data_IF_975693734791
#
_entry.id   IF_975693734791
#
_cell.length_a   1.000
_cell.length_b   1.000
_cell.length_c   1.000
_cell.angle_alpha   90.00
_cell.angle_beta   90.00
_cell.angle_gamma   90.00
#
_symmetry.space_group_name_H-M   'P 1'
#
loop_
_entity.id
_entity.type
_entity.pdbx_description
1 polymer ?
#
# COMPACT_ATOMS: atom_id res chain seq x y z
N UNK A 1 29.96 23.00 23.08
CA UNK A 1 29.78 21.33 23.69
C UNK A 1 28.66 21.27 21.99
N UNK A 2 29.59 20.07 21.07
CA UNK A 2 29.26 19.86 19.89
C UNK A 2 28.11 18.78 19.77
N UNK A 3 26.78 18.63 19.77
CA UNK A 3 25.78 17.31 20.04
C UNK A 3 25.94 16.76 19.02
N UNK A 4 26.10 14.90 19.68
CA UNK A 4 26.81 13.97 18.90
C UNK A 4 25.63 13.78 17.87
N UNK A 5 25.51 13.02 16.83
CA UNK A 5 24.59 12.94 15.47
C UNK A 5 23.91 11.64 16.48
N UNK A 6 22.35 12.24 16.54
CA UNK A 6 21.59 10.78 16.66
C UNK A 6 21.81 9.37 15.71
N UNK A 7 21.93 8.25 16.72
CA UNK A 7 22.28 7.02 15.64
C UNK A 7 21.06 6.63 14.64
N UNK A 8 21.47 6.68 13.19
CA UNK A 8 20.75 6.57 11.97
C UNK A 8 20.00 5.25 12.48
N UNK A 9 18.51 5.15 13.06
CA UNK A 9 18.16 3.74 13.09
C UNK A 9 17.35 3.13 12.03
N UNK A 10 17.85 3.24 10.77
CA UNK A 10 17.74 3.12 9.63
C UNK A 10 16.92 1.80 9.72
N UNK A 11 17.64 0.75 9.95
CA UNK A 11 17.52 -0.68 9.95
C UNK A 11 16.29 -1.19 10.92
N UNK A 12 16.00 -0.54 11.77
CA UNK A 12 14.82 -1.11 12.60
C UNK A 12 13.95 0.03 11.94
N UNK A 13 13.29 0.64 11.68
CA UNK A 13 12.55 1.97 10.64
C UNK A 13 12.21 1.04 9.43
N UNK A 14 13.31 0.32 8.90
CA UNK A 14 13.09 -0.44 7.41
C UNK A 14 12.49 -2.07 7.83
N UNK A 15 12.89 -2.31 8.88
CA UNK A 15 11.80 -3.64 9.46
C UNK A 15 10.81 -3.54 10.15
N UNK A 16 10.30 -1.82 10.32
CA UNK A 16 8.71 -2.28 10.58
C UNK A 16 8.22 -1.16 9.69
N UNK A 17 8.77 -1.14 8.43
CA UNK A 17 7.70 -0.59 7.26
C UNK A 17 7.90 1.08 7.35
N UNK A 18 8.30 1.76 8.49
CA UNK A 18 8.09 3.23 8.55
C UNK A 18 8.98 3.32 7.52
N UNK A 19 8.15 4.21 6.86
CA UNK A 19 8.62 5.51 5.49
C UNK A 19 8.64 6.56 5.87
N UNK A 20 9.71 7.39 5.48
CA UNK A 20 9.56 9.03 5.85
C UNK A 20 8.50 9.65 4.28
N UNK A 21 7.83 10.07 4.84
CA UNK A 21 6.51 10.85 4.14
C UNK A 21 6.78 12.18 3.25
N UNK A 22 7.22 12.72 2.14
CA UNK A 22 7.57 13.89 1.72
C UNK A 22 6.27 14.71 2.11
N UNK A 23 7.05 16.41 2.53
CA UNK A 23 6.42 17.24 3.19
C UNK A 23 5.26 17.03 2.05
N UNK A 24 5.25 17.60 0.51
CA UNK A 24 3.95 18.47 -0.22
C UNK A 24 2.75 16.74 0.11
N UNK A 25 3.26 15.28 0.21
CA UNK A 25 2.38 14.63 -0.12
C UNK A 25 1.11 15.15 0.92
N UNK A 26 1.91 14.95 2.38
CA UNK A 26 1.46 15.11 4.20
C UNK A 26 0.49 16.31 3.75
N UNK A 27 0.99 17.13 3.43
CA UNK A 27 0.29 18.54 3.14
C UNK A 27 -1.08 18.69 2.14
N UNK A 28 -0.35 18.02 1.18
CA UNK A 28 -1.62 17.69 0.56
C UNK A 28 -2.99 17.22 0.26
N UNK A 29 -2.66 15.52 0.92
CA UNK A 29 -3.40 14.69 2.07
C UNK A 29 -4.22 15.36 2.91
N UNK A 30 -3.58 16.13 3.49
CA UNK A 30 -4.39 16.71 4.99
C UNK A 30 -4.80 18.24 4.21
N UNK A 31 -4.59 19.18 3.61
CA UNK A 31 -5.38 20.00 2.82
C UNK A 31 -6.86 19.35 2.30
N UNK A 32 -6.74 18.04 1.65
CA UNK A 32 -7.83 17.82 0.95
C UNK A 32 -9.07 16.92 1.77
N UNK A 33 -7.94 16.14 2.92
CA UNK A 33 -8.72 15.79 3.68
C UNK A 33 -9.80 16.51 4.87
N UNK A 34 -9.10 17.40 5.41
CA UNK A 34 -9.52 18.31 6.71
C UNK A 34 -10.16 19.84 5.84
N UNK A 35 -11.56 19.80 5.84
CA UNK A 35 -12.44 20.47 5.52
C UNK A 35 -12.99 21.63 6.57
N UNK A 36 -12.93 21.31 7.97
CA UNK A 36 -13.36 22.21 8.73
C UNK A 36 -12.59 22.28 9.71
N UNK A 37 -12.39 23.87 10.49
CA UNK A 37 -12.00 23.73 11.89
C UNK A 37 -12.33 22.66 12.80
N UNK A 38 -13.26 22.18 12.62
CA UNK A 38 -14.08 21.02 13.70
C UNK A 38 -13.87 19.69 13.57
N UNK A 39 -12.89 19.65 12.16
CA UNK A 39 -12.75 17.93 11.98
C UNK A 39 -11.82 17.09 13.08
N UNK A 40 -12.48 16.42 13.47
CA UNK A 40 -11.94 15.68 13.98
C UNK A 40 -10.88 14.50 13.06
N UNK A 41 -9.61 14.73 13.60
CA UNK A 41 -8.52 13.85 12.69
C UNK A 41 -7.94 13.03 13.25
N UNK A 42 -7.46 12.09 13.03
CA UNK A 42 -7.12 10.24 13.40
C UNK A 42 -5.49 10.37 12.37
N UNK A 43 -4.13 10.33 12.81
CA UNK A 43 -3.51 9.50 11.86
C UNK A 43 -3.32 8.00 12.87
N UNK A 44 -3.48 7.16 11.97
CA UNK A 44 -3.01 5.55 12.88
C UNK A 44 -1.85 5.50 12.62
N UNK A 45 -0.78 5.73 12.32
CA UNK A 45 0.58 5.19 12.00
C UNK A 45 1.29 6.69 12.26
N UNK A 46 1.28 7.98 13.39
CA UNK A 46 1.89 8.76 12.91
C UNK A 46 3.33 9.25 12.99
N UNK A 47 4.05 8.65 13.28
CA UNK A 47 5.37 8.35 13.31
C UNK A 47 5.71 9.62 14.11
N UNK A 48 6.36 10.31 13.20
CA UNK A 48 7.51 11.48 13.99
C UNK A 48 6.39 12.88 13.65
N UNK A 49 5.20 12.44 13.09
CA UNK A 49 3.93 13.76 13.24
C UNK A 49 4.26 14.29 11.61
N UNK A 50 4.59 13.24 10.33
CA UNK A 50 4.70 13.93 9.24
C UNK A 50 3.44 14.20 8.49
N UNK A 51 2.40 13.52 9.07
CA UNK A 51 0.51 13.72 9.05
C UNK A 51 -0.13 15.06 10.26
N UNK A 52 0.64 14.68 11.35
CA UNK A 52 -0.22 15.48 12.48
C UNK A 52 -0.33 17.09 12.43
N UNK A 53 1.56 17.59 11.97
CA UNK A 53 1.78 18.58 11.98
C UNK A 53 0.93 19.83 10.71
N UNK A 54 1.66 18.77 9.71
CA UNK A 54 -0.05 19.76 8.35
C UNK A 54 -1.29 19.88 9.02
N UNK A 55 -1.41 18.80 10.08
CA UNK A 55 -3.31 18.44 10.37
C UNK A 55 -3.37 19.93 11.03
N UNK A 56 -2.31 19.96 12.27
CA UNK A 56 -2.88 21.44 13.09
C UNK A 56 -2.54 22.15 12.21
N UNK A 57 -1.42 22.65 11.38
CA UNK A 57 -1.69 23.81 10.32
C UNK A 57 -3.32 24.10 9.49
N UNK A 58 -3.17 22.75 9.09
CA UNK A 58 -4.51 23.21 8.62
C UNK A 58 -6.06 23.33 9.25
N UNK A 59 -6.52 23.15 10.44
CA UNK A 59 -6.78 23.07 10.72
C UNK A 59 -7.47 24.32 11.94
N UNK A 60 -5.97 24.97 12.28
CA UNK A 60 -5.87 26.37 12.55
C UNK A 60 -6.19 27.30 11.06
N UNK A 61 -5.57 27.18 9.81
CA UNK A 61 -6.32 27.97 8.80
C UNK A 61 -7.42 28.12 8.66
N UNK A 62 -8.21 27.34 8.81
CA UNK A 62 -9.60 26.57 8.96
C UNK A 62 -10.13 27.79 10.07
N UNK A 63 -9.41 28.69 11.01
CA UNK A 63 -10.06 28.77 12.42
C UNK A 63 -10.28 27.93 13.33
N UNK A 64 -9.68 27.19 13.72
CA UNK A 64 -9.45 26.35 14.96
C UNK A 64 -8.60 27.35 16.09
N UNK A 65 -9.07 27.66 17.21
CA UNK A 65 -8.23 28.38 18.07
C UNK A 65 -7.98 27.47 18.77
N UNK A 66 -8.06 26.26 19.01
CA UNK A 66 -7.22 25.22 19.84
C UNK A 66 -6.86 23.77 18.47
N UNK A 67 -6.32 23.96 17.80
CA UNK A 67 -5.99 22.71 17.14
C UNK A 67 -5.55 21.19 17.76
N UNK A 68 -6.61 20.65 17.10
CA UNK A 68 -5.95 19.07 17.55
C UNK A 68 -6.15 18.22 17.09
N UNK A 69 -5.75 16.94 17.30
CA UNK A 69 -5.44 15.71 16.35
C UNK A 69 -5.26 14.38 17.00
N UNK A 70 -5.57 13.47 16.62
CA UNK A 70 -5.11 12.25 17.14
C UNK A 70 -4.20 11.22 16.70
N UNK A 71 -3.50 10.34 17.47
CA UNK A 71 -2.77 9.64 16.60
C UNK A 71 -2.42 8.17 17.65
N UNK A 72 -1.98 7.23 16.48
CA UNK A 72 -1.30 5.95 17.05
C UNK A 72 -0.46 6.00 16.75
N UNK A 73 1.11 5.56 17.58
CA UNK A 73 2.16 4.91 17.63
C UNK A 73 2.60 3.91 18.13
N UNK A 74 3.32 3.17 17.91
CA UNK A 74 3.47 1.87 18.44
C UNK A 74 4.96 1.99 19.13
N UNK A 75 5.51 2.69 18.71
CA UNK A 75 7.51 3.12 19.37
C UNK A 75 7.23 4.32 20.30
N UNK A 76 7.35 4.14 22.06
CA UNK A 76 6.52 5.20 22.80
C UNK A 76 7.61 6.34 22.39
N UNK A 77 9.27 6.42 22.35
CA UNK A 77 10.25 7.47 21.79
C UNK A 77 9.69 8.41 20.94
N UNK A 78 9.01 7.37 19.45
CA UNK A 78 8.79 8.49 18.70
C UNK A 78 7.46 9.12 18.64
N UNK A 79 6.47 8.50 19.39
CA UNK A 79 5.15 9.23 20.34
C UNK A 79 5.92 9.86 20.62
N UNK A 80 6.46 10.23 21.61
CA UNK A 80 7.08 11.59 22.49
C UNK A 80 7.44 12.58 21.48
N UNK A 81 7.91 12.37 20.45
CA UNK A 81 8.39 13.19 19.91
C UNK A 81 7.79 14.20 18.79
N UNK A 82 7.03 13.10 18.60
CA UNK A 82 5.31 13.09 17.39
C UNK A 82 4.84 14.24 18.34
N UNK A 83 4.75 14.04 20.25
CA UNK A 83 3.91 15.36 19.93
C UNK A 83 4.56 16.67 20.68
N UNK A 84 5.90 16.73 20.51
CA UNK A 84 6.64 17.61 20.57
C UNK A 84 6.57 18.58 19.33
N UNK A 85 6.78 17.96 18.80
CA UNK A 85 6.82 18.88 17.14
C UNK A 85 5.05 19.40 16.79
N UNK A 86 4.19 18.69 17.39
CA UNK A 86 2.91 18.94 17.38
C UNK A 86 2.89 20.52 18.28
N UNK A 87 3.39 20.38 19.46
CA UNK A 87 3.70 21.13 20.42
C UNK A 87 3.80 22.41 19.81
N UNK A 88 4.98 22.30 19.09
CA UNK A 88 5.79 23.57 18.30
C UNK A 88 5.18 23.92 17.65
N UNK A 89 4.79 23.24 16.54
CA UNK A 89 3.79 24.03 15.77
C UNK A 89 2.16 24.46 16.46
N UNK A 90 2.04 24.42 16.78
CA UNK A 90 1.56 25.23 18.35
C UNK A 90 0.05 24.77 18.28
N UNK A 91 -0.21 23.31 18.37
CA UNK A 91 -1.27 22.30 18.41
C UNK A 91 -0.77 21.75 20.07
N UNK A 92 -2.11 20.43 20.00
CA UNK A 92 -2.12 19.29 20.53
C UNK A 92 -2.09 18.18 20.32
N UNK A 93 -1.55 16.88 20.31
CA UNK A 93 -2.05 15.55 19.92
C UNK A 93 -1.93 14.61 20.99
N UNK A 94 -3.30 14.16 21.20
CA UNK A 94 -3.71 12.79 21.58
C UNK A 94 -2.95 11.74 21.18
N UNK A 95 -1.70 11.15 21.24
CA UNK A 95 -0.99 10.07 20.62
C UNK A 95 -1.05 8.94 21.80
N UNK A 96 -2.07 7.44 21.25
CA UNK A 96 -1.63 6.36 21.82
C UNK A 96 -0.87 5.73 21.46
N UNK A 97 -0.22 5.32 22.19
CA UNK A 97 1.28 4.10 22.31
C UNK A 97 0.78 2.95 22.36
N UNK A 98 0.56 2.07 21.26
CA UNK A 98 -0.12 0.85 21.02
C UNK A 98 0.10 0.34 19.33
N UNK A 99 -0.37 -0.80 19.35
CA UNK A 99 -0.84 -1.75 18.47
C UNK A 99 -1.75 -0.96 17.24
N UNK A 100 -2.08 -0.44 16.19
CA UNK A 100 -3.22 0.48 15.74
C UNK A 100 -4.16 -0.65 15.79
N UNK A 101 -3.76 -2.20 15.52
CA UNK A 101 -5.49 -3.17 15.46
C UNK A 101 -5.79 -3.61 16.79
N UNK A 102 -4.93 -3.00 17.95
CA UNK A 102 -5.43 -3.17 19.05
C UNK A 102 -6.30 -2.39 19.85
N UNK A 103 -6.58 -1.04 18.78
CA UNK A 103 -7.39 -0.07 19.15
C UNK A 103 -8.84 -0.02 18.59
N UNK A 104 -9.94 0.20 19.78
CA UNK A 104 -11.06 -0.37 19.15
C UNK A 104 -11.68 0.81 18.21
N UNK A 105 -12.25 0.33 17.12
CA UNK A 105 -12.79 1.45 16.62
C UNK A 105 -13.73 2.70 16.73
N UNK A 106 -14.05 3.62 17.14
CA UNK A 106 -14.86 4.94 17.64
C UNK A 106 -14.94 5.57 16.27
N UNK A 107 -16.53 5.54 15.80
CA UNK A 107 -16.78 5.96 14.70
C UNK A 107 -17.00 7.91 15.21
N UNK A 108 -16.30 8.12 14.89
CA UNK A 108 -15.85 9.84 15.65
C UNK A 108 -14.68 10.95 14.34
N UNK A 109 -14.35 10.12 13.85
CA UNK A 109 -13.19 11.03 12.59
C UNK A 109 -14.11 11.40 11.45
N UNK A 110 -13.77 12.56 10.99
CA UNK A 110 -14.32 13.30 9.59
C UNK A 110 -12.96 12.50 8.89
N UNK A 111 -12.13 12.75 9.17
CA UNK A 111 -10.51 13.20 8.53
C UNK A 111 -9.75 11.55 9.43
N UNK A 112 -9.44 10.48 8.37
CA UNK A 112 -8.67 9.77 8.92
C UNK A 112 -7.25 9.91 7.51
N UNK A 113 -6.29 9.81 8.15
CA UNK A 113 -5.16 10.33 6.97
C UNK A 113 -3.68 9.62 7.92
N UNK A 114 -3.22 9.12 6.65
CA UNK A 114 -1.31 9.02 7.12
C UNK A 114 -0.64 7.82 5.80
N UNK A 115 0.28 7.29 6.41
CA UNK A 115 1.24 6.58 5.52
C UNK A 115 1.32 4.88 6.41
N UNK A 116 0.13 3.88 6.18
CA UNK A 116 0.35 2.85 6.95
C UNK A 116 1.80 1.77 6.79
N UNK A 117 2.02 1.16 7.81
CA UNK A 117 2.71 0.40 7.72
C UNK A 117 3.04 -0.43 6.36
N UNK A 118 3.98 -0.56 5.93
CA UNK A 118 3.99 -1.91 4.52
C UNK A 118 5.13 -2.87 5.17
N UNK A 119 4.73 -3.70 6.20
CA UNK A 119 5.22 -4.92 6.59
C UNK A 119 5.14 -6.51 5.42
N UNK A 120 5.95 -6.80 4.70
CA UNK A 120 5.46 -7.80 4.24
C UNK A 120 5.02 -9.41 4.54
N UNK A 121 4.28 -10.06 4.40
CA UNK A 121 3.95 -11.02 4.66
C UNK A 121 5.01 -11.92 5.37
N UNK A 122 5.54 -12.07 4.95
CA UNK A 122 7.00 -12.59 5.62
C UNK A 122 7.86 -12.49 6.86
N UNK A 123 7.49 -11.07 6.71
CA UNK A 123 7.75 -9.91 8.50
C UNK A 123 6.74 -9.73 8.73
N UNK A 124 5.30 -9.99 8.86
CA UNK A 124 4.38 -9.65 9.29
C UNK A 124 3.34 -11.18 9.35
N UNK A 125 3.71 -11.30 11.23
CA UNK A 125 3.66 -12.63 12.10
C UNK A 125 2.48 -13.15 13.31
N UNK A 126 2.65 -13.81 13.34
CA UNK A 126 2.19 -14.23 14.97
C UNK A 126 0.78 -13.34 15.45
N UNK A 127 0.97 -12.67 16.73
CA UNK A 127 -0.10 -12.55 16.92
C UNK A 127 -0.63 -11.18 16.60
N UNK A 128 0.56 -10.02 15.90
CA UNK A 128 -0.04 -9.12 14.96
C UNK A 128 -0.76 -9.65 13.84
N UNK A 129 -0.58 -10.73 12.97
CA UNK A 129 -0.99 -10.73 11.51
C UNK A 129 -2.64 -11.05 12.08
N UNK A 130 -2.27 -12.13 13.52
CA UNK A 130 -4.08 -11.80 14.04
C UNK A 130 -5.17 -11.40 14.32
N UNK A 131 -4.38 -10.31 14.88
CA UNK A 131 -5.30 -9.03 15.13
C UNK A 131 -5.61 -8.43 13.92
N UNK A 132 -4.68 -8.27 13.47
CA UNK A 132 -5.19 -7.09 12.02
C UNK A 132 -5.82 -8.09 10.66
N UNK A 133 -6.23 -9.29 11.28
CA UNK A 133 -6.98 -10.28 10.47
C UNK A 133 -8.50 -10.32 11.06
N UNK A 134 -8.45 -10.39 12.48
CA UNK A 134 -9.80 -10.19 13.28
C UNK A 134 -10.45 -8.74 13.06
N UNK A 135 -9.50 -7.54 13.00
CA UNK A 135 -9.65 -6.56 12.67
C UNK A 135 -10.55 -5.80 11.08
N UNK A 136 -9.84 -6.46 10.36
CA UNK A 136 -10.53 -6.99 9.03
C UNK A 136 -11.85 -7.72 9.16
N UNK A 137 -12.00 -8.91 9.97
CA UNK A 137 -13.36 -9.50 9.98
C UNK A 137 -15.08 -9.13 10.72
N UNK A 138 -13.87 -8.02 11.60
CA UNK A 138 -14.89 -7.26 12.36
C UNK A 138 -15.47 -6.18 11.44
N UNK A 139 -15.00 -5.75 10.58
CA UNK A 139 -15.70 -4.86 9.32
C UNK A 139 -16.31 -5.92 8.28
N UNK A 140 -16.54 -7.29 8.06
CA UNK A 140 -16.83 -7.98 7.38
C UNK A 140 -15.76 -8.11 6.47
N UNK A 141 -14.85 -7.94 6.09
CA UNK A 141 -13.59 -8.15 5.44
C UNK A 141 -12.60 -9.81 5.91
N UNK A 142 -12.76 -10.73 4.97
CA UNK A 142 -11.63 -11.84 5.17
C UNK A 142 -10.45 -11.01 4.42
N UNK A 143 -9.29 -11.46 5.13
CA UNK A 143 -8.02 -11.00 4.36
C UNK A 143 -7.30 -12.42 4.61
N UNK A 144 -6.47 -12.18 3.39
CA UNK A 144 -5.69 -13.49 3.44
C UNK A 144 -4.14 -13.49 3.90
N UNK A 145 -4.47 -14.41 4.70
CA UNK A 145 -2.70 -14.64 5.33
C UNK A 145 -1.30 -14.38 4.85
N UNK A 146 -1.45 -14.35 3.39
CA UNK A 146 -0.49 -13.77 2.18
C UNK A 146 -0.54 -12.05 2.08
N UNK A 147 -1.15 -11.72 2.68
CA UNK A 147 -1.29 -9.95 2.90
C UNK A 147 -0.31 -9.05 3.54
N UNK A 148 0.37 -8.18 3.17
CA UNK A 148 0.94 -7.17 3.38
C UNK A 148 -0.10 -6.38 4.32
N UNK A 149 0.61 -6.06 5.82
CA UNK A 149 0.06 -5.09 6.93
C UNK A 149 -0.75 -4.20 6.16
N UNK A 150 -0.63 -2.85 5.13
CA UNK A 150 -1.50 -1.92 4.62
C UNK A 150 -2.66 -2.98 4.36
N UNK A 151 -3.31 -3.70 3.99
CA UNK A 151 -4.75 -4.30 3.75
C UNK A 151 -5.52 -4.29 4.79
N UNK A 152 -5.18 -4.97 5.41
CA UNK A 152 -6.28 -4.73 7.03
C UNK A 152 -6.14 -3.78 7.46
N UNK A 153 -4.93 -2.57 7.66
CA UNK A 153 -4.62 -1.64 7.90
C UNK A 153 -5.90 -0.03 6.96
N UNK A 154 -6.06 -0.58 6.07
CA UNK A 154 -7.45 0.19 5.31
C UNK A 154 -8.57 0.54 5.71
N UNK A 155 -8.92 -1.10 6.43
CA UNK A 155 -9.97 -1.51 6.45
C UNK A 155 -10.32 -1.14 7.74
N UNK A 156 -9.46 -1.47 8.84
CA UNK A 156 -9.60 -1.08 9.95
C UNK A 156 -9.70 0.58 10.32
N UNK A 157 -8.80 1.19 9.76
CA UNK A 157 -8.80 2.92 9.63
C UNK A 157 -10.31 3.19 9.13
N UNK A 158 -10.75 2.87 8.18
CA UNK A 158 -12.40 3.38 7.99
C UNK A 158 -13.08 3.37 9.00
N UNK A 159 -13.05 2.18 9.72
CA UNK A 159 -13.91 2.04 10.74
C UNK A 159 -13.92 3.17 11.95
N UNK A 160 -13.24 3.65 12.02
CA UNK A 160 -12.96 5.09 12.90
C UNK A 160 -14.14 6.50 12.10
N UNK A 161 -13.93 6.67 10.82
CA UNK A 161 -14.55 7.50 10.25
C UNK A 161 -16.23 7.43 10.51
N UNK A 162 -16.66 8.53 10.77
CA UNK A 162 -17.93 8.72 10.76
C UNK A 162 -18.50 8.95 9.42
N UNK A 163 -20.03 8.53 9.06
CA UNK A 163 -20.71 8.50 7.90
C UNK A 163 -20.25 9.50 7.59
N UNK A 164 -19.82 9.88 6.01
CA UNK A 164 -19.51 10.69 5.29
C UNK A 164 -18.13 11.17 5.41
N UNK A 165 -17.24 10.56 5.92
CA UNK A 165 -15.94 11.21 6.19
C UNK A 165 -15.12 10.50 5.09
N UNK A 166 -13.39 10.55 5.73
CA UNK A 166 -12.46 11.02 4.27
C UNK A 166 -11.50 10.39 4.88
N UNK A 167 -10.87 8.93 4.16
CA UNK A 167 -9.63 8.66 4.15
C UNK A 167 -8.48 8.93 3.21
N UNK A 168 -7.54 9.29 3.72
CA UNK A 168 -6.59 9.98 2.71
C UNK A 168 -5.02 9.23 3.23
N UNK A 169 -4.84 8.27 2.13
CA UNK A 169 -3.86 7.22 2.64
C UNK A 169 -2.67 7.08 0.97
N UNK A 170 -1.57 7.09 1.48
CA UNK A 170 -0.10 6.75 0.71
C UNK A 170 0.11 5.14 1.19
N UNK A 171 -0.34 5.00 0.13
CA UNK A 171 -0.73 3.06 0.01
C UNK A 171 0.62 2.40 -0.98
N UNK A 172 0.92 1.52 -1.21
CA UNK A 172 2.01 0.42 -1.90
C UNK A 172 1.44 0.03 -3.11
N UNK A 173 1.75 0.50 -4.55
CA UNK A 173 1.42 0.49 -5.82
C UNK A 173 0.84 -0.88 -5.83
N UNK A 174 1.05 -2.16 -5.12
CA UNK A 174 0.64 -3.48 -4.77
C UNK A 174 -0.91 -3.42 -4.77
N UNK A 175 -1.67 -2.03 -4.48
CA UNK A 175 -2.93 -1.87 -4.29
C UNK A 175 -3.67 -2.31 -5.84
N UNK A 176 -3.30 -1.84 -6.87
CA UNK A 176 -3.47 -2.02 -8.20
C UNK A 176 -3.36 -3.40 -8.97
N UNK A 177 -2.28 -4.00 -8.30
CA UNK A 177 -1.77 -5.56 -9.08
C UNK A 177 -1.73 -6.56 -8.29
N UNK A 178 -2.14 -6.84 -6.97
CA UNK A 178 -1.64 -7.51 -6.04
C UNK A 178 -2.68 -8.77 -5.53
N UNK A 179 -3.32 -10.52 -5.76
CA UNK A 179 -4.39 -10.89 -5.69
C UNK A 179 -4.85 -10.63 -4.40
N UNK A 180 -4.07 -10.10 -3.30
CA UNK A 180 -4.78 -10.18 -1.68
C UNK A 180 -4.60 -8.76 -1.55
N UNK A 181 -4.87 -7.88 -2.27
CA UNK A 181 -5.75 -6.83 -2.54
C UNK A 181 -7.23 -6.54 -2.81
N UNK A 182 -7.60 -7.62 -3.41
CA UNK A 182 -9.08 -8.01 -3.89
C UNK A 182 -10.08 -7.43 -3.26
N UNK A 183 -9.74 -8.08 -2.14
CA UNK A 183 -11.39 -7.83 -0.86
C UNK A 183 -11.13 -5.95 -0.10
N UNK A 184 -10.03 -5.45 -0.54
CA UNK A 184 -9.62 -4.29 -0.28
C UNK A 184 -10.24 -3.22 -0.70
N UNK A 185 -9.80 -3.96 -2.49
CA UNK A 185 -10.37 -3.03 -3.70
C UNK A 185 -12.18 -3.52 -3.38
N UNK A 186 -12.38 -4.30 -3.44
CA UNK A 186 -13.93 -4.19 -3.39
C UNK A 186 -14.62 -3.39 -2.35
N UNK A 187 -13.86 -3.68 -1.13
CA UNK A 187 -14.36 -2.41 0.24
C UNK A 187 -14.49 -1.23 -0.12
N UNK A 188 -13.68 -0.30 -0.64
CA UNK A 188 -13.17 0.56 -1.29
C UNK A 188 -14.33 1.21 -1.86
N UNK A 189 -14.94 0.14 -3.07
CA UNK A 189 -16.10 0.57 -3.93
C UNK A 189 -17.25 0.42 -3.08
N UNK A 190 -17.58 -0.14 -2.06
CA UNK A 190 -18.44 -0.40 -1.56
C UNK A 190 -18.96 0.21 -0.20
N UNK A 191 -17.98 0.81 0.24
CA UNK A 191 -17.78 2.12 1.59
C UNK A 191 -17.54 3.32 1.22
N UNK A 192 -17.52 3.74 0.16
CA UNK A 192 -17.09 4.91 0.05
C UNK A 192 -18.05 5.61 -1.23
N UNK A 193 -18.66 6.70 -1.62
CA UNK A 193 -18.91 7.57 -2.31
C UNK A 193 -18.17 7.84 -3.47
N UNK A 194 -17.05 8.38 -3.02
CA UNK A 194 -16.07 8.53 -3.94
C UNK A 194 -14.44 8.21 -3.98
N UNK A 195 -13.90 8.14 -4.93
CA UNK A 195 -12.57 7.31 -4.56
C UNK A 195 -11.88 7.74 -5.48
N UNK A 196 -10.58 8.45 -5.25
CA UNK A 196 -9.52 8.87 -6.04
C UNK A 196 -8.29 8.68 -5.85
N UNK A 197 -7.60 8.24 -7.29
CA UNK A 197 -6.24 7.16 -6.91
C UNK A 197 -5.67 8.81 -7.58
N UNK A 198 -4.39 9.21 -6.96
CA UNK A 198 -3.06 9.68 -7.35
C UNK A 198 -1.59 9.06 -7.91
N UNK A 199 -1.54 9.00 -9.12
CA UNK A 199 -0.33 7.98 -9.62
C UNK A 199 1.03 8.94 -10.03
N UNK A 200 2.15 8.39 -9.79
CA UNK A 200 3.38 9.06 -9.90
C UNK A 200 3.99 9.13 -11.03
N UNK A 201 4.62 9.74 -11.79
CA UNK A 201 4.91 8.82 -13.61
C UNK A 201 6.47 8.74 -12.93
N UNK A 202 7.22 9.23 -11.71
CA UNK A 202 8.21 9.00 -10.91
C UNK A 202 8.43 8.93 -9.20
N UNK A 203 9.12 7.99 -9.20
CA UNK A 203 9.62 7.38 -7.96
C UNK A 203 9.52 8.74 -7.25
N UNK A 204 8.79 9.14 -6.14
CA UNK A 204 8.77 10.05 -4.90
C UNK A 204 9.09 9.53 -3.98
N UNK A 205 9.67 8.58 -3.51
CA UNK A 205 9.94 8.02 -1.85
C UNK A 205 11.34 7.36 -2.53
N UNK A 206 12.62 8.16 -2.48
CA UNK A 206 13.44 7.65 -2.77
C UNK A 206 14.60 6.90 -2.28
N UNK A 207 13.56 6.27 -1.10
CA UNK A 207 14.28 5.04 -0.36
C UNK A 207 13.37 4.18 0.03
N UNK A 208 12.08 3.77 -0.31
CA UNK A 208 11.02 2.96 -0.63
C UNK A 208 11.51 2.33 -2.08
N UNK A 209 11.47 0.36 -1.80
CA UNK A 209 11.90 0.06 -2.72
C UNK A 209 10.54 -0.57 -3.68
N UNK A 210 9.45 0.18 -2.97
CA UNK A 210 8.07 0.45 -3.98
C UNK A 210 7.73 1.29 -3.98
N UNK A 211 6.99 1.98 -5.43
CA UNK A 211 6.01 2.48 -6.00
C UNK A 211 5.21 3.29 -4.94
N UNK A 212 4.50 4.15 -5.04
CA UNK A 212 2.91 4.42 -4.09
C UNK A 212 1.65 4.83 -5.16
N UNK A 213 0.94 5.25 -4.64
CA UNK A 213 -0.24 5.63 -4.85
C UNK A 213 -0.68 6.44 -3.47
N UNK A 214 -1.43 7.31 -3.94
CA UNK A 214 -2.37 8.14 -3.45
C UNK A 214 -4.01 7.66 -3.70
N UNK A 215 -4.46 7.45 -2.09
CA UNK A 215 -5.70 6.77 -2.12
C UNK A 215 -6.80 7.69 -1.22
N UNK A 216 -7.52 8.79 -2.12
CA UNK A 216 -8.13 9.48 -1.43
C UNK A 216 -9.61 8.90 -1.41
N UNK A 217 -10.42 8.48 -0.49
CA UNK A 217 -11.41 8.12 -0.62
C UNK A 217 -12.52 8.98 0.53
N UNK A 218 -13.91 9.08 0.18
CA UNK A 218 -14.79 10.05 0.67
C UNK A 218 -16.01 9.53 0.98
N UNK A 219 -16.67 10.06 1.62
CA UNK A 219 -18.46 9.36 1.87
C UNK A 219 -18.38 8.75 2.44
N UNK A 220 -17.48 7.69 3.61
CA UNK A 220 -18.08 6.60 4.31
C UNK A 220 -19.33 6.17 4.44
N UNK A 221 -19.35 5.24 4.43
CA UNK A 221 -21.16 4.65 4.35
C UNK A 221 -21.68 4.74 2.96
N UNK A 222 -21.55 5.47 2.28
CA UNK A 222 -22.01 5.27 0.84
C UNK A 222 -21.20 4.44 -0.16
N UNK A 223 -21.27 4.15 -1.60
CA UNK A 223 -20.90 3.13 -2.30
C UNK A 223 -20.63 3.82 -3.75
N UNK A 224 -19.72 3.76 -4.31
CA UNK A 224 -19.56 4.33 -5.74
C UNK A 224 -19.12 3.29 -6.96
N UNK A 225 -19.62 3.26 -8.03
CA UNK A 225 -18.93 2.09 -9.14
C UNK A 225 -17.99 2.90 -10.09
N UNK A 226 -17.50 4.28 -9.72
CA UNK A 226 -16.50 4.56 -10.81
C UNK A 226 -15.02 5.67 -9.40
N UNK A 227 -14.15 5.32 -10.21
CA UNK A 227 -13.05 6.25 -9.48
C UNK A 227 -12.15 7.36 -10.35
N UNK A 228 -11.59 8.47 -9.85
CA UNK A 228 -10.86 9.31 -10.53
C UNK A 228 -9.58 9.03 -10.39
N UNK A 229 -8.81 8.48 -11.85
CA UNK A 229 -7.43 8.67 -11.54
C UNK A 229 -6.63 9.76 -12.10
N UNK A 230 -5.63 10.29 -11.49
CA UNK A 230 -4.75 11.52 -11.74
C UNK A 230 -3.56 10.92 -11.88
N UNK A 231 -2.70 11.42 -13.20
CA UNK A 231 -1.35 10.81 -12.92
C UNK A 231 -0.53 12.07 -13.03
N UNK A 232 0.19 12.54 -11.96
CA UNK A 232 1.12 13.41 -12.24
C UNK A 232 2.63 12.94 -12.28
N UNK A 233 3.61 14.57 -12.41
CA UNK A 233 4.77 13.85 -12.67
C UNK A 233 5.61 13.87 -11.38
N UNK A 234 5.14 14.10 -10.35
CA UNK A 234 6.26 14.47 -9.07
C UNK A 234 4.92 14.81 -7.93
N UNK A 235 6.01 14.78 -7.04
CA UNK A 235 5.16 15.22 -5.75
C UNK A 235 4.87 16.84 -5.40
N UNK A 236 5.35 17.87 -6.39
CA UNK A 236 5.35 18.98 -6.65
C UNK A 236 4.13 19.73 -7.66
N UNK A 237 3.90 18.35 -8.45
CA UNK A 237 2.51 18.23 -9.10
C UNK A 237 1.64 18.08 -8.79
N UNK A 238 0.62 17.73 -7.54
CA UNK A 238 -0.04 17.33 -6.49
C UNK A 238 -0.79 18.44 -6.69
N UNK A 239 -0.42 19.64 -6.35
CA UNK A 239 -1.39 20.98 -6.71
C UNK A 239 -2.53 21.13 -8.40
N UNK A 240 -2.05 20.28 -9.21
CA UNK A 240 -2.19 20.47 -10.78
C UNK A 240 -3.47 20.82 -10.63
N UNK A 241 -4.59 21.68 -11.64
CA UNK A 241 -5.69 21.34 -11.40
C UNK A 241 -6.61 20.55 -12.94
N UNK A 242 -5.86 19.46 -12.81
CA UNK A 242 -6.04 18.57 -13.84
C UNK A 242 -7.20 17.83 -13.17
N UNK A 243 -8.06 17.83 -13.94
CA UNK A 243 -9.57 16.98 -13.15
C UNK A 243 -9.99 15.48 -12.82
N UNK A 244 -8.49 14.68 -13.59
CA UNK A 244 -8.08 13.15 -13.71
C UNK A 244 -9.46 12.40 -14.56
N UNK A 245 -8.96 11.47 -14.90
CA UNK A 245 -10.16 10.45 -15.61
C UNK A 245 -10.57 9.58 -14.98
N UNK A 246 -12.03 9.56 -15.61
CA UNK A 246 -13.31 8.71 -14.46
C UNK A 246 -13.15 7.50 -14.97
N UNK A 247 -12.41 6.43 -14.56
CA UNK A 247 -12.62 5.20 -14.48
C UNK A 247 -13.49 4.27 -13.68
N UNK A 248 -14.01 3.36 -14.40
CA UNK A 248 -15.06 1.98 -14.41
C UNK A 248 -14.47 1.01 -13.97
N UNK A 249 -14.00 -0.49 -13.22
CA UNK A 249 -13.93 -0.98 -13.16
C UNK A 249 -14.47 -2.47 -13.40
N UNK A 250 -14.20 -2.95 -14.03
CA UNK A 250 -15.06 -4.54 -15.03
C UNK A 250 -15.28 -5.14 -13.72
N UNK A 251 -14.92 -5.20 -12.49
CA UNK A 251 -14.78 -5.85 -10.99
C UNK A 251 -14.18 -5.15 -10.23
N UNK A 252 -14.71 -4.67 -9.46
CA UNK A 252 -14.14 -3.72 -8.03
C UNK A 252 -13.39 -4.45 -7.55
N UNK A 253 -13.17 -5.81 -7.33
CA UNK A 253 -12.37 -6.70 -6.64
C UNK A 253 -11.39 -7.25 -8.06
N UNK A 254 -11.41 -6.83 -8.88
CA UNK A 254 -10.28 -7.19 -9.85
C UNK A 254 -9.02 -6.74 -9.92
N UNK A 255 -7.70 -6.87 -10.90
CA UNK A 255 -6.97 -5.93 -10.80
C UNK A 255 -6.59 -4.71 -11.56
N UNK A 256 -6.23 -3.43 -10.60
CA UNK A 256 -6.70 -1.84 -11.43
C UNK A 256 -5.21 -1.79 -12.27
N UNK A 257 -5.05 -2.19 -12.81
CA UNK A 257 -3.94 -2.39 -13.66
C UNK A 257 -4.02 -1.38 -14.87
N UNK A 258 -5.44 -1.78 -15.46
CA UNK A 258 -5.64 -0.71 -16.39
C UNK A 258 -5.65 0.80 -16.38
N UNK A 259 -5.75 0.89 -15.36
CA UNK A 259 -5.58 2.69 -14.91
C UNK A 259 -4.38 2.79 -15.49
N UNK A 260 -3.19 2.00 -15.55
CA UNK A 260 -1.47 2.45 -16.51
C UNK A 260 -1.69 2.39 -16.90
N UNK A 261 -2.55 2.45 -18.05
CA UNK A 261 -2.71 2.08 -19.85
C UNK A 261 -3.58 3.14 -20.37
N UNK A 262 -2.75 3.58 -21.42
CA UNK A 262 -3.92 4.90 -22.16
C UNK A 262 -5.23 4.15 -22.68
N UNK A 263 -6.20 5.19 -22.17
CA UNK A 263 -7.30 4.88 -22.45
C UNK A 263 -7.80 4.24 -24.00
N UNK A 264 -6.97 4.59 -25.12
CA UNK A 264 -6.90 4.15 -26.39
C UNK A 264 -7.02 2.80 -26.49
N UNK A 265 -5.36 2.47 -25.40
CA UNK A 265 -4.85 1.14 -25.49
C UNK A 265 -5.59 -0.03 -25.07
N UNK A 266 -6.65 0.46 -23.99
CA UNK A 266 -7.46 -0.42 -22.57
C UNK A 266 -8.48 -0.48 -23.56
N UNK A 267 -9.26 0.22 -24.65
CA UNK A 267 -9.92 0.35 -25.67
C UNK A 267 -9.53 -1.03 -26.83
N UNK A 268 -8.81 -0.41 -27.46
CA UNK A 268 -8.32 -1.50 -28.42
C UNK A 268 -7.79 -3.18 -27.81
N UNK A 269 -7.27 -3.07 -26.57
CA UNK A 269 -7.00 -4.52 -26.02
C UNK A 269 -8.67 -4.93 -25.73
N UNK A 270 -9.10 -4.79 -25.39
CA UNK A 270 -10.80 -4.79 -24.64
C UNK A 270 -11.33 -5.81 -25.99
N UNK A 271 -11.51 -4.55 -27.48
CA UNK A 271 -11.80 -4.98 -28.83
C UNK A 271 -11.39 -6.51 -29.05
N UNK A 272 -9.86 -6.39 -29.07
CA UNK A 272 -9.18 -7.63 -29.40
C UNK A 272 -9.70 -8.71 -28.77
N UNK A 273 -9.97 -8.75 -27.39
CA UNK A 273 -10.49 -9.83 -26.44
C UNK A 273 -11.57 -10.46 -26.97
N UNK A 274 -12.86 -9.02 -26.80
CA UNK A 274 -13.89 -9.27 -27.33
C UNK A 274 -14.29 -10.29 -28.78
N UNK A 275 -13.29 -9.93 -29.90
CA UNK A 275 -13.01 -10.17 -30.88
C UNK A 275 -13.44 -11.67 -31.24
N UNK A 276 -12.40 -12.30 -29.82
CA UNK A 276 -12.63 -13.74 -30.11
C UNK A 276 -11.36 -14.25 -31.10
N UNK A 277 -10.84 -13.41 -31.84
CA UNK A 277 -9.54 -13.65 -32.85
C UNK A 277 -8.72 -14.11 -31.49
N UNK A 278 -8.10 -13.56 -30.39
CA UNK A 278 -7.13 -13.78 -29.75
C UNK A 278 -7.94 -14.81 -28.30
N UNK A 279 -7.09 -15.32 -27.62
CA UNK A 279 -7.08 -15.88 -26.70
C UNK A 279 -6.36 -15.59 -25.22
N UNK A 280 -6.63 -15.73 -24.26
CA UNK A 280 -5.79 -15.56 -22.88
C UNK A 280 -5.16 -16.26 -22.58
N UNK A 281 -3.96 -16.16 -22.38
CA UNK A 281 -2.67 -17.30 -22.23
C UNK A 281 -3.16 -18.38 -21.29
N UNK A 282 -3.89 -18.05 -19.74
CA UNK A 282 -4.58 -18.98 -19.18
C UNK A 282 -5.67 -20.04 -19.83
N UNK A 283 -5.95 -20.08 -20.82
CA UNK A 283 -6.97 -20.88 -21.44
C UNK A 283 -6.01 -21.86 -22.36
N UNK A 284 -5.01 -21.54 -22.43
CA UNK A 284 -3.77 -22.32 -23.58
C UNK A 284 -2.79 -23.42 -21.93
N UNK A 285 -2.94 -22.70 -20.92
CA UNK A 285 -2.39 -23.41 -19.55
C UNK A 285 -2.47 -23.29 -18.55
N UNK A 286 -1.95 -23.37 -17.65
CA UNK A 286 -1.27 -22.53 -15.78
C UNK A 286 0.04 -22.35 -16.18
N UNK A 287 0.40 -20.81 -15.84
CA UNK A 287 1.79 -20.51 -15.11
C UNK A 287 2.21 -21.42 -13.89
N UNK A 288 2.72 -21.81 -13.43
CA UNK A 288 3.10 -22.31 -11.91
C UNK A 288 4.45 -21.55 -11.62
N UNK A 289 4.57 -21.59 -9.86
CA UNK A 289 6.21 -21.20 -9.77
C UNK A 289 6.91 -22.53 -10.12
N UNK A 290 7.65 -23.00 -10.64
CA UNK A 290 8.94 -23.88 -10.68
C UNK A 290 9.07 -24.76 -9.60
N UNK A 291 9.68 -25.57 -9.59
CA UNK A 291 10.37 -26.38 -8.26
C UNK A 291 11.01 -25.05 -6.63
N UNK A 292 10.44 -25.12 -5.85
CA UNK A 292 11.33 -24.37 -4.80
C UNK A 292 11.70 -25.31 -3.99
N UNK A 293 13.33 -25.46 -4.27
CA UNK A 293 13.86 -26.62 -3.39
C UNK A 293 14.03 -26.13 -2.20
N UNK A 294 13.56 -24.95 -1.40
CA UNK A 294 14.25 -24.34 -0.07
C UNK A 294 15.69 -23.65 0.09
N UNK A 295 16.69 -24.42 -1.05
CA UNK A 295 18.34 -23.97 -0.76
C UNK A 295 18.46 -25.13 -1.66
N UNK A 296 18.40 -23.69 -2.73
CA UNK A 296 18.90 -24.19 -4.16
C UNK A 296 20.79 -24.60 -3.96
N UNK A 297 21.52 -24.20 -3.72
CA UNK A 297 23.22 -24.70 -3.01
C UNK A 297 23.11 -26.09 -3.19
N UNK A 298 22.07 -26.51 -2.38
CA UNK A 298 21.81 -28.19 -1.94
C UNK A 298 21.16 -29.23 -2.84
N UNK A 299 19.82 -28.51 -3.65
CA UNK A 299 19.45 -28.83 -4.29
C UNK A 299 19.63 -28.96 -5.65
N UNK A 300 20.54 -28.00 -6.43
CA UNK A 300 20.63 -27.94 -7.87
C UNK A 300 22.11 -27.79 -7.66
N UNK A 301 22.52 -29.63 -8.57
CA UNK A 301 23.88 -29.54 -8.93
C UNK A 301 24.32 -29.54 -10.46
N UNK A 302 25.61 -29.39 -10.71
CA UNK A 302 26.25 -29.32 -12.07
C UNK A 302 25.99 -30.79 -12.14
N UNK A 303 26.14 -31.57 -13.71
CA UNK A 303 26.23 -32.39 -13.81
C UNK A 303 27.52 -32.92 -13.51
N UNK A 304 28.41 -32.51 -12.79
CA UNK A 304 29.97 -33.47 -12.57
C UNK A 304 29.49 -33.49 -11.14
N UNK A 305 29.17 -32.57 -10.60
CA UNK A 305 28.63 -33.06 -9.08
C UNK A 305 28.10 -33.89 -9.13
N UNK A 306 26.90 -33.85 -9.50
CA UNK A 306 25.68 -35.19 -9.57
C UNK A 306 26.77 -36.68 -10.00
N UNK A 307 27.88 -36.79 -10.81
CA UNK A 307 28.58 -37.61 -11.02
C UNK A 307 29.69 -38.24 -10.31
N UNK A 308 29.91 -37.24 -9.51
CA UNK A 308 30.87 -37.37 -7.89
C UNK A 308 29.73 -38.23 -6.95
N UNK A 309 28.64 -37.87 -6.89
CA UNK A 309 27.96 -38.36 -5.59
C UNK A 309 27.26 -39.70 -6.54
N UNK A 310 27.36 -40.33 -7.81
CA UNK A 310 26.92 -41.16 -8.13
C UNK A 310 25.81 -41.40 -8.33
N UNK A 311 24.70 -40.13 -8.72
CA UNK A 311 23.06 -39.80 -8.74
C UNK A 311 22.59 -40.14 -10.20
N UNK A 312 22.16 -40.59 -10.91
CA UNK A 312 21.42 -40.67 -12.16
C UNK A 312 19.98 -40.68 -12.57
N UNK A 313 19.82 -40.76 -13.65
CA UNK A 313 18.61 -39.82 -14.17
C UNK A 313 17.32 -40.56 -13.82
N UNK A 314 17.36 -41.32 -12.89
CA UNK A 314 16.26 -41.37 -11.87
C UNK A 314 15.91 -40.81 -10.56
N UNK A 315 17.64 -40.39 -10.38
CA UNK A 315 17.62 -39.35 -8.90
C UNK A 315 17.46 -38.14 -9.31
N UNK A 316 17.44 -37.50 -11.06
CA UNK A 316 17.85 -36.26 -11.21
C UNK A 316 16.42 -35.89 -12.00
N UNK A 317 16.12 -34.19 -11.45
CA UNK A 317 15.26 -33.70 -12.68
C UNK A 317 15.76 -32.69 -13.36
N UNK A 318 16.29 -32.26 -14.87
CA UNK A 318 16.20 -31.39 -15.25
C UNK A 318 15.69 -30.00 -14.89
N UNK A 319 16.47 -28.73 -14.91
CA UNK A 319 16.45 -27.78 -14.22
C UNK A 319 16.97 -26.19 -14.18
N UNK A 320 16.04 -25.75 -15.02
CA UNK A 320 16.73 -24.51 -15.41
C UNK A 320 16.89 -23.30 -15.09
N UNK A 321 18.41 -22.94 -14.49
CA UNK A 321 19.18 -22.24 -14.06
C UNK A 321 18.18 -20.72 -14.56
N UNK A 322 18.09 -19.94 -13.27
CA UNK A 322 17.22 -18.19 -13.98
C UNK A 322 18.36 -17.42 -14.54
N UNK A 323 17.41 -16.87 -15.15
CA UNK A 323 18.09 -15.57 -16.24
C UNK A 323 19.16 -16.55 -17.32
N UNK A 324 18.73 -17.73 -17.51
CA UNK A 324 19.58 -18.55 -18.82
C UNK A 324 19.70 -18.13 -20.09
N UNK A 325 20.78 -18.52 -20.50
CA UNK A 325 20.92 -17.60 -21.75
C UNK A 325 19.76 -18.38 -23.04
N UNK A 326 19.53 -19.83 -22.69
CA UNK A 326 18.92 -20.51 -23.53
C UNK A 326 17.37 -20.35 -23.41
N UNK A 327 16.65 -19.41 -22.60
CA UNK A 327 15.32 -18.86 -22.19
C UNK A 327 15.47 -17.92 -23.30
N UNK A 328 16.16 -16.95 -24.16
CA UNK A 328 16.11 -16.11 -25.00
C UNK A 328 15.89 -16.79 -25.94
N UNK A 329 16.34 -17.95 -26.55
CA UNK A 329 15.87 -17.91 -27.93
C UNK A 329 14.79 -18.65 -28.23
N UNK A 330 14.19 -18.55 -29.89
CA UNK A 330 13.12 -18.83 -30.17
C UNK A 330 12.91 -20.44 -30.22
N UNK A 331 13.92 -21.44 -29.79
CA UNK A 331 13.79 -23.28 -29.48
C UNK A 331 14.40 -23.34 -28.16
N UNK A 332 13.59 -24.22 -27.61
CA UNK A 332 14.21 -24.95 -26.13
C UNK A 332 15.01 -26.37 -26.99
N UNK A 333 15.95 -26.01 -27.32
CA UNK A 333 16.88 -27.81 -27.05
C UNK A 333 17.34 -28.29 -25.53
N UNK A 334 16.77 -29.61 -25.92
CA UNK A 334 17.25 -30.56 -24.85
C UNK A 334 18.57 -30.64 -24.42
N UNK A 335 19.26 -30.53 -24.74
CA UNK A 335 20.91 -30.94 -25.32
C UNK A 335 21.32 -29.85 -23.97
N UNK A 336 20.20 -28.35 -23.84
CA UNK A 336 20.69 -27.54 -22.88
C UNK A 336 20.37 -27.27 -21.35
N UNK A 337 19.71 -28.62 -20.64
CA UNK A 337 19.27 -29.17 -19.53
C UNK A 337 20.00 -30.24 -18.67
#
# INVERSE_FOLDING_TARGET
MTEAPVADDTPLRKARGAFFTPAPIAEFITAWAIRSAADRVLDPSCGDAAFLVPAIERLRSLGAARPSAEGVEIDGPTAYEARNRVAAAGGTAGIRVSDFFDVEPVRECEAVIGNPPYIRYQGFKGAMRAAARLAALQAGVSISALASSWAPFVIHASQFLVPGGRLGFVLPAELLSVNYAAPVRRFLFENFGSLELVLFERQVFAQAEADVVLLLAEGFGSSTGTATIRQVPGERDLVSPDAGLRWRPADPGGKWTTVLVPAAAAEVSARLIDSGGFARLDSWGSTRLGTVTGNNRYFTLSPARAGELGLGGRDLVPVSPAGSAHLRGLELSGERF
#
